data_IF_383988527919
#
_entry.id   IF_383988527919
#
_cell.length_a   1.000
_cell.length_b   1.000
_cell.length_c   1.000
_cell.angle_alpha   90.00
_cell.angle_beta   90.00
_cell.angle_gamma   90.00
#
_symmetry.space_group_name_H-M   'P 1'
#
loop_
_entity.id
_entity.type
_entity.pdbx_description
1 polymer ?
#
# COMPACT_ATOMS: atom_id res chain seq x y z
N UNK A 1 15.56 -5.12 17.73
CA UNK A 1 14.90 -5.48 18.62
C UNK A 1 14.01 -6.78 18.03
N UNK A 2 13.64 -6.37 16.76
CA UNK A 2 12.42 -7.56 16.14
C UNK A 2 13.60 -8.65 15.78
N UNK A 3 14.71 -8.10 14.79
CA UNK A 3 15.60 -9.16 14.63
C UNK A 3 16.14 -10.36 15.43
N UNK A 4 16.39 -9.70 16.96
CA UNK A 4 16.81 -10.67 18.06
C UNK A 4 15.60 -12.00 18.67
N UNK A 5 14.62 -11.29 18.16
CA UNK A 5 13.07 -12.29 18.47
C UNK A 5 12.78 -12.83 17.72
N UNK A 6 13.22 -12.68 16.12
CA UNK A 6 11.75 -13.36 15.27
C UNK A 6 12.99 -13.34 14.11
N UNK A 7 14.16 -12.96 13.75
CA UNK A 7 15.12 -12.78 12.90
C UNK A 7 15.05 -11.90 12.06
N UNK A 8 16.52 -11.64 11.29
CA UNK A 8 16.05 -10.41 10.39
C UNK A 8 15.25 -10.92 9.14
N UNK A 9 14.53 -11.70 9.04
CA UNK A 9 13.30 -11.95 7.47
C UNK A 9 12.11 -11.62 8.32
N UNK A 10 12.28 -11.23 9.49
CA UNK A 10 10.44 -10.50 10.08
C UNK A 10 11.28 -8.93 10.69
N UNK A 11 12.33 -8.46 10.23
CA UNK A 11 12.74 -7.02 9.99
C UNK A 11 11.62 -6.25 8.97
N UNK A 12 10.72 -5.44 9.28
CA UNK A 12 9.92 -4.99 7.72
C UNK A 12 11.14 -3.68 7.01
N UNK A 13 11.11 -3.95 5.73
CA UNK A 13 11.77 -3.08 5.28
C UNK A 13 11.43 -1.71 5.32
N UNK A 14 12.38 -1.23 5.14
CA UNK A 14 12.41 0.44 5.57
C UNK A 14 13.48 1.19 4.29
N UNK A 15 12.88 2.64 4.52
CA UNK A 15 13.81 3.01 3.98
C UNK A 15 15.37 3.95 4.46
N UNK A 16 15.74 3.63 5.72
CA UNK A 16 16.96 3.80 6.02
C UNK A 16 18.20 2.87 5.41
N UNK A 17 19.13 3.54 4.83
CA UNK A 17 20.52 2.75 3.97
C UNK A 17 21.21 2.15 5.15
N UNK A 18 21.24 2.26 6.66
CA UNK A 18 22.30 1.47 7.42
C UNK A 18 21.39 0.18 7.85
N UNK A 19 19.80 0.05 7.02
CA UNK A 19 19.46 -1.30 7.67
C UNK A 19 19.83 -2.12 6.68
N UNK A 20 19.84 -2.13 4.70
CA UNK A 20 20.57 -2.53 3.50
C UNK A 20 22.24 -2.87 4.22
N UNK A 21 22.89 -2.13 4.79
CA UNK A 21 24.40 -2.03 4.93
C UNK A 21 24.62 -2.99 6.09
N UNK A 22 23.98 -3.36 7.09
CA UNK A 22 23.90 -3.90 7.90
C UNK A 22 24.58 -5.71 7.01
N UNK A 23 25.58 -6.78 8.13
CA UNK A 23 26.01 -7.40 7.05
C UNK A 23 24.70 -8.79 7.40
N UNK A 24 23.92 -8.85 8.47
CA UNK A 24 23.08 -9.26 9.01
C UNK A 24 21.79 -9.29 7.84
N UNK A 25 21.52 -8.31 7.73
CA UNK A 25 20.18 -8.02 6.69
C UNK A 25 20.42 -8.14 5.12
N UNK A 26 21.90 -7.77 5.30
CA UNK A 26 22.28 -8.45 3.56
C UNK A 26 22.12 -9.79 2.80
N UNK A 27 21.95 -10.56 4.36
CA UNK A 27 22.23 -12.00 4.25
C UNK A 27 20.75 -12.28 3.85
N UNK A 28 19.45 -11.61 3.71
CA UNK A 28 18.31 -12.14 3.02
C UNK A 28 17.92 -11.56 2.38
N UNK A 29 17.26 -12.62 1.46
CA UNK A 29 17.64 -13.08 0.33
C UNK A 29 16.58 -12.07 -0.53
N UNK A 30 15.78 -11.10 -0.19
CA UNK A 30 15.10 -10.19 -0.73
C UNK A 30 15.48 -8.98 -0.45
N UNK A 31 16.44 -8.38 0.36
CA UNK A 31 17.32 -6.98 0.78
C UNK A 31 18.07 -6.63 -0.17
N UNK A 32 18.57 -7.56 -1.16
CA UNK A 32 18.92 -6.42 -2.16
C UNK A 32 17.59 -6.12 -3.18
N UNK A 33 17.05 -6.90 -3.53
CA UNK A 33 15.80 -6.63 -4.66
C UNK A 33 15.05 -5.03 -4.02
N UNK A 34 14.93 -5.44 -2.37
CA UNK A 34 13.76 -4.42 -1.66
C UNK A 34 14.44 -2.96 -2.05
N UNK A 35 16.06 -2.84 -1.81
CA UNK A 35 17.30 -1.82 -1.95
C UNK A 35 16.87 -1.51 -3.74
N UNK A 36 17.03 -2.06 -4.21
CA UNK A 36 16.70 -2.10 -5.66
C UNK A 36 15.97 -0.74 -6.15
N UNK A 37 14.77 -1.99 -5.38
CA UNK A 37 13.30 -1.37 -5.86
C UNK A 37 12.90 0.31 -5.49
N UNK A 38 14.01 0.74 -4.30
CA UNK A 38 13.36 1.66 -3.60
C UNK A 38 14.16 2.84 -4.48
N UNK A 39 15.39 2.31 -4.90
CA UNK A 39 16.05 3.12 -5.42
C UNK A 39 15.54 3.85 -7.32
N UNK A 40 15.31 2.44 -7.86
CA UNK A 40 14.51 2.54 -8.89
C UNK A 40 12.75 3.39 -9.18
N UNK A 41 12.09 3.44 -7.85
CA UNK A 41 11.15 4.17 -7.96
C UNK A 41 11.01 5.40 -8.36
N UNK A 42 10.45 5.70 -9.43
CA UNK A 42 10.43 7.18 -9.84
C UNK A 42 8.74 7.67 -10.12
N UNK A 43 8.63 8.25 -9.44
CA UNK A 43 7.12 8.73 -9.33
C UNK A 43 6.32 9.23 -10.60
N UNK A 44 7.51 9.98 -11.20
CA UNK A 44 6.57 11.02 -12.72
C UNK A 44 6.83 9.76 -13.84
N UNK A 45 7.33 8.49 -13.95
CA UNK A 45 7.13 7.50 -14.67
C UNK A 45 6.68 6.11 -14.15
N UNK A 46 5.87 6.09 -13.19
CA UNK A 46 5.69 5.21 -12.70
C UNK A 46 5.12 3.49 -13.29
N UNK A 47 5.16 3.90 -14.66
CA UNK A 47 4.97 2.29 -15.91
C UNK A 47 5.62 2.83 -16.77
N UNK A 48 6.01 1.32 -17.33
CA UNK A 48 6.49 1.10 -18.78
C UNK A 48 5.72 2.04 -19.72
N UNK A 49 4.38 2.48 -19.60
CA UNK A 49 3.72 3.59 -20.78
C UNK A 49 3.56 4.67 -20.26
N UNK A 50 3.82 5.88 -20.55
CA UNK A 50 3.54 7.24 -19.85
C UNK A 50 2.12 7.05 -19.61
N UNK A 51 1.91 7.87 -18.07
CA UNK A 51 0.56 8.12 -17.86
C UNK A 51 0.26 9.74 -16.98
N UNK A 52 -1.10 9.92 -16.98
CA UNK A 52 -1.17 11.55 -17.20
C UNK A 52 -0.93 11.68 -15.82
N UNK A 53 -0.84 11.18 -14.69
CA UNK A 53 -0.42 11.08 -13.32
C UNK A 53 0.59 10.31 -12.28
N UNK A 54 0.89 11.01 -11.28
CA UNK A 54 2.34 11.08 -10.57
C UNK A 54 1.88 9.79 -9.92
N UNK A 55 2.81 8.94 -10.13
CA UNK A 55 2.87 7.54 -9.17
C UNK A 55 2.91 7.41 -8.20
N UNK A 56 2.06 7.51 -7.17
CA UNK A 56 1.71 7.59 -5.78
C UNK A 56 1.36 6.36 -5.15
N UNK A 57 1.35 6.02 -4.17
CA UNK A 57 0.64 4.58 -3.27
C UNK A 57 -0.54 4.21 -2.40
N UNK A 58 -1.04 5.92 -2.53
CA UNK A 58 -2.49 6.23 -2.54
C UNK A 58 -3.04 7.48 -3.05
N UNK A 59 -4.27 7.54 -3.03
CA UNK A 59 -4.88 8.62 -3.35
C UNK A 59 -4.74 10.28 -2.83
N UNK A 60 -4.22 11.18 -3.57
CA UNK A 60 -4.07 12.40 -2.36
C UNK A 60 -4.87 13.27 -2.77
N UNK A 61 -6.02 13.11 -2.01
CA UNK A 61 -7.21 13.59 -1.34
C UNK A 61 -7.13 13.87 -0.62
N UNK A 62 -8.36 14.72 0.41
CA UNK A 62 -8.51 15.03 1.56
C UNK A 62 -8.95 13.59 2.25
N UNK A 63 -9.79 13.10 1.41
CA UNK A 63 -11.27 12.24 2.00
C UNK A 63 -10.42 10.64 2.27
N UNK A 64 -9.16 10.74 1.60
CA UNK A 64 -8.70 9.19 1.56
C UNK A 64 -8.64 8.76 3.22
N UNK A 65 -8.18 9.17 4.21
CA UNK A 65 -7.68 8.69 5.22
C UNK A 65 -8.78 7.67 5.96
N UNK A 66 -10.39 8.96 5.82
CA UNK A 66 -11.25 7.92 6.24
C UNK A 66 -11.75 6.90 5.31
N UNK A 67 -12.19 7.37 4.18
CA UNK A 67 -12.62 6.87 3.08
C UNK A 67 -11.50 5.40 2.88
N UNK A 68 -10.47 5.36 2.73
CA UNK A 68 -9.48 4.28 3.30
C UNK A 68 -9.38 3.12 3.88
N UNK A 69 -9.83 3.78 5.44
CA UNK A 69 -10.38 2.84 6.47
C UNK A 69 -11.34 2.60 6.54
N UNK A 70 -12.73 2.94 6.27
CA UNK A 70 -13.55 2.25 5.79
C UNK A 70 -13.79 1.05 4.87
N UNK A 71 -12.82 1.61 3.76
CA UNK A 71 -13.21 0.63 2.45
C UNK A 71 -11.96 -0.63 2.95
N UNK A 72 -11.20 -0.39 3.77
CA UNK A 72 -10.62 -1.68 4.24
C UNK A 72 -11.05 -2.25 5.39
N UNK A 73 -12.13 -2.08 5.99
CA UNK A 73 -13.09 -2.67 7.19
C UNK A 73 -14.18 -3.51 6.07
N UNK A 74 -14.72 -2.84 5.30
CA UNK A 74 -15.24 -3.72 4.30
C UNK A 74 -14.85 -4.92 3.34
N UNK A 75 -13.88 -4.68 2.97
CA UNK A 75 -12.74 -5.60 2.61
C UNK A 75 -12.53 -6.68 3.56
N UNK A 76 -11.91 -5.86 5.17
CA UNK A 76 -11.32 -7.14 6.29
C UNK A 76 -12.75 -8.17 6.32
N UNK A 77 -14.25 -7.86 6.46
CA UNK A 77 -15.28 -8.63 6.91
C UNK A 77 -15.47 -9.64 5.72
N UNK A 78 -14.71 -9.30 4.43
CA UNK A 78 -15.27 -10.16 3.22
C UNK A 78 -13.65 -11.49 3.63
N UNK A 79 -12.69 -11.21 3.99
CA UNK A 79 -11.22 -11.72 4.41
C UNK A 79 -11.61 -12.80 5.81
N UNK A 80 -12.24 -12.43 6.53
CA UNK A 80 -12.37 -12.49 7.45
C UNK A 80 -14.29 -14.02 7.74
N UNK A 81 -14.60 -13.34 5.96
CA UNK A 81 -15.35 -14.62 5.83
C UNK A 81 -17.04 -14.40 6.45
N UNK A 82 -17.23 -13.02 7.15
CA UNK A 82 -18.62 -12.10 7.40
C UNK A 82 -19.07 -11.82 6.34
N UNK A 83 -18.90 -11.65 5.33
CA UNK A 83 -19.13 -10.81 4.28
C UNK A 83 -18.87 -11.68 2.89
N UNK A 84 -19.97 -12.12 2.03
CA UNK A 84 -19.38 -12.17 0.65
C UNK A 84 -18.77 -11.36 -0.28
N UNK A 85 -17.70 -11.83 -0.64
CA UNK A 85 -16.28 -10.89 -1.51
C UNK A 85 -17.55 -10.41 -2.74
N UNK A 86 -18.72 -10.21 -3.38
CA UNK A 86 -19.19 -10.06 -4.44
C UNK A 86 -20.29 -8.68 -3.60
N UNK A 87 -20.40 -8.91 -2.29
CA UNK A 87 -21.43 -8.03 -1.46
C UNK A 87 -20.47 -6.81 -0.91
N UNK A 88 -19.19 -7.33 -0.28
CA UNK A 88 -18.21 -6.44 0.04
C UNK A 88 -17.44 -5.49 -1.17
N UNK A 89 -17.71 -6.30 -2.40
CA UNK A 89 -17.24 -4.87 -3.58
C UNK A 89 -17.85 -4.16 -3.53
N UNK A 90 -19.36 -4.26 -4.04
CA UNK A 90 -20.47 -3.70 -4.18
C UNK A 90 -20.72 -2.66 -2.82
N UNK A 91 -20.61 -3.13 -1.79
CA UNK A 91 -20.40 -2.09 -0.32
C UNK A 91 -19.44 -0.91 -0.59
N UNK A 92 -18.36 -1.38 -0.82
CA UNK A 92 -16.77 -0.30 -1.18
C UNK A 92 -17.26 0.57 -2.01
N UNK A 93 -17.56 0.07 -3.17
CA UNK A 93 -18.15 0.66 -4.74
C UNK A 93 -18.86 1.87 -4.19
N UNK A 94 -20.48 1.49 -3.52
CA UNK A 94 -21.35 2.67 -2.94
C UNK A 94 -20.92 3.51 -2.26
N UNK A 95 -20.06 3.42 -0.84
CA UNK A 95 -19.33 4.30 -0.46
C UNK A 95 -18.51 5.05 -1.43
N UNK A 96 -17.70 4.76 -2.22
CA UNK A 96 -16.79 5.33 -2.67
C UNK A 96 -17.27 6.42 -3.66
N UNK A 97 -18.61 5.89 -4.22
CA UNK A 97 -18.82 6.91 -5.21
C UNK A 97 -19.71 8.35 -4.16
N UNK A 98 -20.41 7.77 -2.98
CA UNK A 98 -20.66 8.67 -2.06
C UNK A 98 -19.81 9.61 -1.61
N UNK A 99 -18.80 9.31 -1.27
CA UNK A 99 -17.73 10.14 -0.98
C UNK A 99 -17.39 10.93 -2.08
N UNK A 100 -16.99 10.55 -2.84
CA UNK A 100 -16.99 10.99 -4.44
C UNK A 100 -17.89 12.05 -5.16
N UNK A 101 -19.02 11.74 -4.57
CA UNK A 101 -19.66 12.72 -5.06
C UNK A 101 -19.75 13.91 -4.04
N UNK A 102 -19.57 13.66 -2.86
CA UNK A 102 -20.00 14.58 -1.50
C UNK A 102 -18.83 15.55 -1.75
N UNK A 103 -17.65 15.14 -2.16
CA UNK A 103 -16.69 16.21 -2.07
C UNK A 103 -16.49 16.37 -3.61
N UNK A 104 -17.40 16.65 -4.59
CA UNK A 104 -17.43 16.87 -5.85
C UNK A 104 -16.54 16.64 -6.83
N UNK A 105 -15.73 15.30 -6.42
CA UNK A 105 -15.28 15.01 -7.77
C UNK A 105 -15.94 14.05 -8.94
N UNK A 106 -16.92 13.76 -8.57
CA UNK A 106 -18.14 12.92 -9.29
C UNK A 106 -19.52 14.11 -9.65
N UNK A 107 -20.59 13.44 -10.56
CA UNK A 107 -21.54 14.77 -10.62
C UNK A 107 -22.57 12.76 -10.67
#
# INVERSE_FOLDING_TARGET
MVAAQKGWVAVPPGTRISLYANPEYAKVSFAKMTLDSINAADPLHPSVKQTPYVGVVFPAIPEYPDWGTKAGEIFSSALTGQTNPGVALKQAQDYTVQVMTKAGYIK
#
